data_IF_862132888355
#
_entry.id   IF_862132888355
#
_cell.length_a   1.000
_cell.length_b   1.000
_cell.length_c   1.000
_cell.angle_alpha   90.00
_cell.angle_beta   90.00
_cell.angle_gamma   90.00
#
_symmetry.space_group_name_H-M   'P 1'
#
loop_
_entity.id
_entity.type
_entity.pdbx_description
1 polymer ?
#
# COMPACT_ATOMS: atom_id res chain seq x y z
N UNK A 1 -24.20 4.23 30.67
CA UNK A 1 -23.60 5.55 30.18
C UNK A 1 -22.45 5.11 28.68
N UNK A 2 -22.61 6.04 28.09
CA UNK A 2 -21.81 5.71 26.46
C UNK A 2 -20.98 7.11 25.92
N UNK A 3 -19.94 7.30 26.41
CA UNK A 3 -18.77 8.26 26.29
C UNK A 3 -17.93 7.92 24.44
N UNK A 4 -18.40 9.65 24.09
CA UNK A 4 -17.53 8.95 22.62
C UNK A 4 -16.48 10.19 22.34
N UNK A 5 -15.41 9.76 21.70
CA UNK A 5 -14.57 10.77 21.71
C UNK A 5 -14.84 11.96 20.76
N UNK A 6 -13.79 13.01 21.31
CA UNK A 6 -14.45 14.12 20.00
C UNK A 6 -13.49 14.32 18.88
N UNK A 7 -12.52 13.45 18.82
CA UNK A 7 -11.84 13.30 17.61
C UNK A 7 -10.96 12.39 17.82
N UNK A 8 -10.50 12.03 16.03
CA UNK A 8 -9.72 10.75 16.20
C UNK A 8 -8.06 11.16 16.16
N UNK A 9 -7.65 11.22 17.43
CA UNK A 9 -6.14 11.47 17.80
C UNK A 9 -5.68 10.41 18.62
N UNK A 10 -4.63 9.80 19.29
CA UNK A 10 -4.24 9.26 20.10
C UNK A 10 -3.93 10.17 21.62
N UNK A 11 -5.01 9.51 22.42
CA UNK A 11 -5.14 10.19 23.84
C UNK A 11 -3.85 9.89 24.77
N UNK A 12 -3.42 10.81 24.99
CA UNK A 12 -2.08 10.81 26.21
C UNK A 12 -3.09 10.27 27.59
N UNK A 13 -4.22 10.36 28.14
CA UNK A 13 -5.02 9.97 28.88
C UNK A 13 -6.20 10.07 28.69
N UNK A 14 -7.01 9.56 29.70
CA UNK A 14 -8.81 9.67 29.73
C UNK A 14 -8.89 10.53 30.57
N UNK A 15 -8.35 11.25 31.48
CA UNK A 15 -8.60 11.87 32.65
C UNK A 15 -7.74 12.96 33.02
N UNK A 16 -7.47 14.33 33.09
CA UNK A 16 -6.80 14.89 33.31
C UNK A 16 -6.31 14.37 34.76
N UNK A 17 -4.61 14.36 34.73
CA UNK A 17 -3.69 13.82 36.25
C UNK A 17 -4.21 12.73 36.40
N UNK A 18 -4.25 11.67 35.66
CA UNK A 18 -3.97 9.86 35.73
C UNK A 18 -2.85 9.84 34.96
N UNK A 19 -2.07 8.45 35.12
CA UNK A 19 -0.81 8.33 34.44
C UNK A 19 -1.12 8.14 32.64
N UNK A 20 -0.25 8.49 32.14
CA UNK A 20 -0.44 8.56 30.65
C UNK A 20 0.40 7.33 30.37
N UNK A 21 -1.06 7.08 29.22
CA UNK A 21 -1.10 6.30 28.46
C UNK A 21 0.40 5.87 27.67
N UNK A 22 1.06 4.99 27.92
CA UNK A 22 2.70 4.06 27.43
C UNK A 22 1.92 3.61 26.44
N UNK A 23 2.21 4.79 25.08
CA UNK A 23 2.18 4.04 23.83
C UNK A 23 2.68 3.09 23.35
N UNK A 24 4.10 2.69 23.67
CA UNK A 24 4.79 1.93 22.84
C UNK A 24 4.49 0.64 23.91
N UNK A 25 3.38 0.55 25.14
CA UNK A 25 2.89 -1.12 25.43
C UNK A 25 1.51 -1.17 24.66
N UNK A 26 1.02 -0.47 24.14
CA UNK A 26 0.12 -0.62 23.25
C UNK A 26 0.18 -1.60 22.11
N UNK A 27 -0.22 -2.68 21.99
CA UNK A 27 -0.35 -3.85 21.19
C UNK A 27 -1.25 -2.99 19.62
N UNK A 28 -0.37 -2.72 19.02
CA UNK A 28 -0.61 -2.05 17.61
C UNK A 28 -1.06 -3.30 16.59
N UNK A 29 -0.48 -5.00 16.44
CA UNK A 29 -1.04 -5.83 15.49
C UNK A 29 -2.76 -6.02 15.79
N UNK A 30 -3.44 -5.91 15.01
CA UNK A 30 -4.50 -6.04 14.55
C UNK A 30 -4.43 -7.96 13.86
N UNK A 31 -5.18 -8.65 14.99
CA UNK A 31 -5.69 -10.16 14.19
C UNK A 31 -6.01 -10.17 13.31
N UNK A 32 -4.98 -10.71 12.29
CA UNK A 32 -5.93 -11.52 11.05
C UNK A 32 -6.88 -11.77 10.58
N UNK A 33 -7.50 -12.22 11.62
CA UNK A 33 -8.86 -12.94 11.84
C UNK A 33 -10.19 -12.11 11.96
N UNK A 34 -10.08 -10.69 11.77
CA UNK A 34 -10.73 -9.37 12.33
C UNK A 34 -11.02 -8.74 11.42
N UNK A 35 -9.74 -8.69 10.09
CA UNK A 35 -9.86 -8.10 9.08
C UNK A 35 -11.32 -8.12 7.49
N UNK A 36 -12.25 -6.93 7.85
CA UNK A 36 -13.35 -6.85 7.11
C UNK A 36 -12.92 -7.55 5.53
N UNK A 37 -13.91 -7.88 4.87
CA UNK A 37 -13.66 -8.37 3.45
C UNK A 37 -13.00 -7.42 2.36
N UNK A 38 -13.32 -6.31 2.82
CA UNK A 38 -12.82 -5.10 1.83
C UNK A 38 -11.46 -4.86 2.26
N UNK A 39 -10.95 -5.36 3.33
CA UNK A 39 -10.10 -4.57 3.91
C UNK A 39 -8.61 -5.82 3.70
N UNK A 40 -9.28 -7.13 3.35
CA UNK A 40 -8.60 -8.08 2.77
C UNK A 40 -7.97 -7.85 1.22
N UNK A 41 -7.95 -7.45 0.14
CA UNK A 41 -7.97 -6.98 -1.45
C UNK A 41 -6.63 -6.39 -0.67
N UNK A 42 -6.51 -4.88 0.11
CA UNK A 42 -5.52 -4.40 0.51
C UNK A 42 -4.10 -5.09 1.26
N UNK A 43 -5.03 -5.99 2.21
CA UNK A 43 -3.47 -7.04 3.10
C UNK A 43 -2.76 -8.16 1.85
N UNK A 44 -3.69 -8.64 0.77
CA UNK A 44 -3.60 -9.78 -0.19
C UNK A 44 -2.28 -8.84 -1.34
N UNK A 45 -2.66 -7.61 -1.54
CA UNK A 45 -1.74 -6.95 -1.85
C UNK A 45 -0.73 -6.48 -1.38
N UNK A 46 -0.59 -6.40 -0.42
CA UNK A 46 0.55 -5.84 0.56
C UNK A 46 1.63 -7.14 0.69
N UNK A 47 0.80 -7.95 1.10
CA UNK A 47 1.57 -9.90 0.93
C UNK A 47 2.23 -10.10 -0.17
N UNK A 48 1.73 -10.02 -1.19
CA UNK A 48 2.31 -9.86 -2.53
C UNK A 48 3.56 -9.52 -2.86
N UNK A 49 3.37 -7.86 -2.41
CA UNK A 49 4.19 -7.14 -2.69
C UNK A 49 5.44 -6.97 -1.58
N UNK A 50 5.43 -7.21 -0.42
CA UNK A 50 6.46 -8.29 0.11
C UNK A 50 6.88 -9.09 -0.20
N UNK A 51 6.42 -10.29 -0.89
CA UNK A 51 7.17 -11.70 -1.09
C UNK A 51 7.95 -11.18 -2.70
N UNK A 52 6.99 -10.28 -3.45
CA UNK A 52 7.91 -9.77 -4.68
C UNK A 52 9.26 -9.35 -4.63
N UNK A 53 9.33 -8.36 -3.52
CA UNK A 53 10.49 -7.44 -2.95
C UNK A 53 11.35 -8.64 -2.02
N UNK A 54 11.39 -9.27 -1.66
CA UNK A 54 11.71 -10.71 -1.08
C UNK A 54 12.77 -11.02 -2.02
N UNK A 55 11.62 -11.41 -3.04
CA UNK A 55 12.51 -12.33 -4.31
C UNK A 55 13.27 -11.00 -5.56
N UNK A 56 13.30 -9.95 -5.06
CA UNK A 56 14.28 -8.91 -6.36
C UNK A 56 13.22 -8.79 -7.30
N UNK A 57 11.87 -8.98 -7.41
CA UNK A 57 10.93 -9.43 -7.90
C UNK A 57 10.26 -7.35 -8.39
N UNK A 58 9.69 -7.16 -9.56
CA UNK A 58 8.67 -5.72 -9.22
C UNK A 58 7.37 -6.26 -8.73
N UNK A 59 7.20 -4.78 -8.20
CA UNK A 59 5.98 -5.06 -7.02
C UNK A 59 4.45 -4.77 -7.86
N UNK A 60 3.42 -5.16 -7.42
CA UNK A 60 2.21 -5.10 -8.34
C UNK A 60 1.81 -3.78 -9.20
N UNK A 61 2.76 -2.29 -8.35
CA UNK A 61 2.02 -0.93 -9.12
C UNK A 61 3.20 -0.89 -10.14
N UNK A 62 4.61 -1.32 -9.94
CA UNK A 62 5.55 -1.33 -11.20
C UNK A 62 4.83 -2.33 -12.12
N UNK A 63 4.66 -3.19 -11.92
CA UNK A 63 4.48 -4.30 -12.76
C UNK A 63 2.62 -3.75 -13.80
N UNK A 64 1.72 -2.82 -13.20
CA UNK A 64 0.69 -2.18 -13.44
C UNK A 64 0.93 -1.03 -14.24
N UNK A 65 2.00 -0.38 -13.66
CA UNK A 65 3.07 0.83 -14.82
C UNK A 65 3.38 0.19 -16.10
N UNK A 66 3.69 -1.16 -15.97
CA UNK A 66 4.85 -1.78 -17.04
C UNK A 66 3.86 -1.70 -18.40
N UNK A 67 2.69 -2.74 -17.65
CA UNK A 67 1.40 -2.76 -18.81
C UNK A 67 0.98 -1.71 -19.39
N UNK A 68 0.68 -0.37 -18.93
CA UNK A 68 0.63 0.55 -19.13
C UNK A 68 1.08 1.25 -20.26
N UNK A 69 2.33 1.01 -19.83
CA UNK A 69 3.27 1.47 -20.76
C UNK A 69 3.66 0.64 -21.85
N UNK A 70 3.66 -0.26 -21.89
CA UNK A 70 3.88 -1.65 -22.71
C UNK A 70 2.34 -1.30 -23.78
N UNK A 71 1.28 -1.26 -23.51
CA UNK A 71 0.21 -0.76 -24.36
C UNK A 71 0.23 0.42 -25.12
N UNK A 72 1.15 1.84 -24.47
CA UNK A 72 1.17 2.25 -24.98
C UNK A 72 1.91 2.53 -26.12
N UNK A 73 3.03 2.13 -25.77
CA UNK A 73 4.52 1.31 -26.66
C UNK A 73 3.98 0.52 -28.04
N UNK A 74 3.03 -0.17 -27.93
CA UNK A 74 2.54 -0.89 -29.24
C UNK A 74 1.39 -0.26 -29.94
N UNK A 75 0.67 0.82 -29.05
CA UNK A 75 -0.28 2.04 -29.96
C UNK A 75 0.21 2.01 -30.90
N UNK A 76 -1.05 2.14 -31.91
CA UNK A 76 -1.04 3.25 -33.05
C UNK A 76 -0.27 4.59 -33.24
N UNK A 77 0.11 4.83 -33.79
CA UNK A 77 0.98 6.48 -34.22
C UNK A 77 2.18 6.36 -32.80
N UNK A 78 2.32 5.11 -32.26
CA UNK A 78 2.94 5.35 -30.92
C UNK A 78 4.43 5.24 -32.37
N UNK A 79 5.96 6.55 -31.94
CA UNK A 79 7.23 6.10 -32.31
C UNK A 79 7.75 5.29 -31.43
N UNK A 80 7.21 4.29 -30.66
CA UNK A 80 8.19 3.48 -30.33
C UNK A 80 7.69 1.51 -30.97
N UNK A 81 6.45 2.10 -31.63
CA UNK A 81 5.86 0.43 -32.15
C UNK A 81 6.78 -0.23 -32.97
N UNK A 82 6.98 -0.99 -32.19
CA UNK A 82 7.98 -2.03 -33.01
C UNK A 82 9.01 -2.26 -32.70
N UNK A 83 9.60 -1.35 -31.53
CA UNK A 83 10.48 -1.50 -30.65
C UNK A 83 10.58 -2.31 -29.62
N UNK A 84 11.36 -3.10 -28.92
CA UNK A 84 11.39 -4.12 -28.12
C UNK A 84 10.96 -3.15 -26.44
N UNK A 85 10.04 -3.49 -25.65
CA UNK A 85 10.01 -2.74 -24.51
C UNK A 85 10.83 -3.70 -23.23
N UNK A 86 11.53 -2.46 -22.85
CA UNK A 86 12.47 -3.03 -21.46
C UNK A 86 11.73 -2.26 -20.76
N UNK A 87 11.49 -3.43 -19.64
CA UNK A 87 10.57 -2.47 -18.23
C UNK A 87 11.92 -2.12 -17.31
N UNK A 88 13.05 -2.82 -17.32
CA UNK A 88 14.24 -2.17 -16.64
C UNK A 88 14.60 -0.96 -17.02
N UNK A 89 14.50 0.02 -18.35
CA UNK A 89 14.57 1.29 -18.39
C UNK A 89 13.74 2.13 -17.27
N UNK A 90 12.85 1.81 -16.87
CA UNK A 90 12.02 3.19 -16.18
C UNK A 90 12.13 2.59 -14.21
N UNK A 91 12.50 3.16 -13.55
CA UNK A 91 12.53 3.57 -12.11
C UNK A 91 11.06 4.26 -11.77
N UNK A 92 10.43 2.67 -11.24
CA UNK A 92 8.95 3.21 -10.96
C UNK A 92 8.69 3.40 -9.26
N UNK A 93 8.25 4.86 -8.76
CA UNK A 93 8.04 5.31 -7.97
C UNK A 93 6.32 4.59 -7.28
N UNK A 94 6.27 3.87 -6.12
CA UNK A 94 5.47 3.58 -5.20
C UNK A 94 4.29 4.76 -5.61
N UNK A 95 4.22 5.99 -5.85
CA UNK A 95 3.20 6.63 -5.90
C UNK A 95 2.70 7.03 -7.34
N UNK A 96 3.57 6.05 -8.51
CA UNK A 96 3.24 6.28 -9.92
C UNK A 96 1.54 5.99 -9.92
N UNK A 97 0.88 5.15 -9.38
CA UNK A 97 0.08 4.59 -9.87
C UNK A 97 -1.17 4.74 -8.86
N UNK A 98 -2.07 5.71 -9.19
CA UNK A 98 -3.29 5.82 -7.81
C UNK A 98 -4.57 4.66 -8.09
N UNK A 99 -4.75 4.05 -7.22
CA UNK A 99 -5.69 2.83 -7.12
C UNK A 99 -6.99 3.32 -6.74
#
# INVERSE_FOLDING_TARGET
VSLSKAGEYWWSAILEGEEHIDIDQINKERSMATVDEEEHAVLDRLTFDYHQKLQGKPQSHELKVHEMLQKGWDAEGSPFRGQRFDPAMFNISPGAVQF
#
